data_IF_945579785647
#
_entry.id   IF_945579785647
#
_cell.length_a   1.000
_cell.length_b   1.000
_cell.length_c   1.000
_cell.angle_alpha   90.00
_cell.angle_beta   90.00
_cell.angle_gamma   90.00
#
_symmetry.space_group_name_H-M   'P 1'
#
loop_
_entity.id
_entity.type
_entity.pdbx_description
1 polymer ?
#
# COMPACT_ATOMS: atom_id res chain seq x y z
N UNK A 1 -49.57 16.32 36.61
CA UNK A 1 -49.33 15.30 36.32
C UNK A 1 -48.89 15.85 34.49
N UNK A 2 -47.22 16.58 34.51
CA UNK A 2 -46.93 16.79 32.99
C UNK A 2 -46.14 16.05 32.35
N UNK A 3 -47.22 15.91 31.09
CA UNK A 3 -46.28 15.12 29.89
C UNK A 3 -45.23 15.68 29.39
N UNK A 4 -44.06 14.62 29.11
CA UNK A 4 -42.71 15.00 28.25
C UNK A 4 -43.23 15.01 26.83
N UNK A 5 -43.02 16.24 26.19
CA UNK A 5 -42.98 16.73 24.73
C UNK A 5 -41.80 16.17 24.07
N UNK A 6 -41.85 15.65 23.66
CA UNK A 6 -41.02 14.61 22.20
C UNK A 6 -40.22 16.21 21.35
N UNK A 7 -38.91 16.41 21.50
CA UNK A 7 -38.83 16.82 20.39
C UNK A 7 -38.67 16.66 19.56
N UNK A 8 -39.12 16.62 17.97
CA UNK A 8 -39.02 16.26 16.65
C UNK A 8 -37.55 16.84 16.10
N UNK A 9 -36.43 16.02 16.30
CA UNK A 9 -35.09 16.65 15.22
C UNK A 9 -35.08 16.18 14.17
N UNK A 10 -35.57 17.27 13.50
CA UNK A 10 -35.24 16.77 12.15
C UNK A 10 -34.00 17.05 11.09
N UNK A 11 -33.34 15.55 11.00
CA UNK A 11 -32.02 15.59 10.76
C UNK A 11 -31.68 16.03 9.48
N UNK A 12 -31.00 17.61 9.23
CA UNK A 12 -30.93 17.56 7.75
C UNK A 12 -29.87 17.41 7.37
N UNK A 13 -29.77 16.61 6.09
CA UNK A 13 -28.83 16.37 5.97
C UNK A 13 -27.12 17.10 4.96
N UNK A 14 -26.46 17.78 5.55
CA UNK A 14 -25.29 18.47 4.92
C UNK A 14 -25.67 18.35 3.70
N UNK A 15 -25.04 19.22 2.83
CA UNK A 15 -24.83 18.49 1.45
C UNK A 15 -22.89 18.60 1.43
N UNK A 16 -22.52 17.20 0.81
CA UNK A 16 -20.84 17.40 0.64
C UNK A 16 -21.02 18.09 -1.12
N UNK A 17 -19.84 19.16 -0.87
CA UNK A 17 -19.98 19.55 -2.11
C UNK A 17 -18.77 18.45 -3.10
N UNK A 18 -18.83 18.54 -4.32
CA UNK A 18 -18.02 17.53 -5.38
C UNK A 18 -16.35 18.76 -5.40
N UNK A 19 -15.64 17.40 -5.09
CA UNK A 19 -14.41 17.91 -5.75
C UNK A 19 -13.87 18.50 -7.18
N UNK A 20 -13.20 19.42 -6.89
CA UNK A 20 -13.10 20.66 -8.15
C UNK A 20 -12.20 19.91 -8.98
N UNK A 21 -11.71 19.55 -10.46
CA UNK A 21 -10.39 19.32 -10.45
C UNK A 21 -9.64 20.90 -11.24
N UNK A 22 -8.26 20.88 -11.34
CA UNK A 22 -7.72 22.11 -11.43
C UNK A 22 -7.55 22.22 -13.37
N UNK A 23 -7.91 23.89 -14.04
CA UNK A 23 -8.21 23.43 -15.25
C UNK A 23 -6.74 23.59 -15.79
N UNK A 24 -6.00 22.84 -16.35
CA UNK A 24 -4.26 22.59 -17.01
C UNK A 24 -4.39 22.38 -18.72
N UNK A 25 -5.46 24.08 -18.74
CA UNK A 25 -5.43 24.52 -19.96
C UNK A 25 -4.30 25.52 -20.06
N UNK A 26 -3.44 25.52 -19.64
CA UNK A 26 -2.28 26.51 -19.04
C UNK A 26 -1.00 25.77 -18.96
N UNK A 27 -1.37 24.63 -18.40
CA UNK A 27 -0.45 23.49 -17.60
C UNK A 27 0.32 22.83 -19.05
N UNK A 28 1.76 22.63 -19.17
CA UNK A 28 2.11 22.11 -20.37
C UNK A 28 2.31 20.81 -20.03
N UNK A 29 1.53 20.02 -20.71
CA UNK A 29 1.56 18.06 -20.42
C UNK A 29 2.89 17.64 -20.20
N UNK A 30 3.08 17.25 -18.99
CA UNK A 30 4.77 17.04 -18.35
C UNK A 30 4.95 15.74 -19.63
N UNK A 31 5.96 15.74 -20.67
CA UNK A 31 6.71 15.22 -21.31
C UNK A 31 6.87 13.96 -20.49
N UNK A 32 6.16 12.48 -20.62
CA UNK A 32 6.68 11.33 -19.76
C UNK A 32 8.15 10.83 -20.22
N UNK A 33 8.82 11.25 -21.40
CA UNK A 33 10.46 10.94 -20.63
C UNK A 33 11.17 11.66 -20.09
N UNK A 34 10.70 12.74 -20.27
CA UNK A 34 11.65 13.47 -19.18
C UNK A 34 11.39 13.10 -17.63
N UNK A 35 9.89 13.11 -17.39
CA UNK A 35 9.51 12.37 -16.28
C UNK A 35 10.29 11.69 -15.83
N UNK A 36 10.42 9.99 -16.41
CA UNK A 36 11.48 8.77 -16.51
C UNK A 36 12.67 9.19 -16.62
N UNK A 37 13.23 9.99 -17.07
CA UNK A 37 14.54 10.30 -16.94
C UNK A 37 15.44 10.75 -15.18
N UNK A 38 14.14 11.85 -14.98
CA UNK A 38 14.37 12.36 -13.51
C UNK A 38 14.35 10.98 -12.20
N UNK A 39 13.48 10.14 -12.87
CA UNK A 39 13.34 9.43 -11.73
C UNK A 39 14.76 8.17 -12.19
N UNK A 40 14.73 7.91 -12.91
CA UNK A 40 16.15 6.93 -13.30
C UNK A 40 17.35 7.73 -12.84
N UNK A 41 17.74 8.80 -13.00
CA UNK A 41 19.16 9.51 -12.17
C UNK A 41 19.16 9.33 -10.53
N UNK A 42 17.85 9.05 -9.93
CA UNK A 42 17.92 8.86 -8.43
C UNK A 42 18.56 7.55 -8.11
N UNK A 43 18.68 6.29 -8.82
CA UNK A 43 19.17 4.80 -8.64
C UNK A 43 20.71 4.88 -8.86
N UNK A 44 21.82 5.51 -7.88
CA UNK A 44 22.71 4.42 -7.46
C UNK A 44 23.06 3.41 -7.82
N UNK A 45 24.03 2.69 -8.63
CA UNK A 45 24.52 1.54 -9.17
C UNK A 45 25.37 1.19 -8.25
N UNK A 46 25.31 0.80 -6.73
CA UNK A 46 26.38 0.24 -5.46
C UNK A 46 27.33 -0.93 -6.00
N UNK A 47 28.40 -0.81 -6.76
CA UNK A 47 29.48 -1.88 -7.60
C UNK A 47 30.25 -2.38 -6.01
N UNK A 48 30.38 -3.41 -5.84
CA UNK A 48 31.39 -4.19 -5.48
C UNK A 48 31.34 -6.06 -6.19
N UNK A 49 32.46 -6.68 -6.46
CA UNK A 49 32.09 -7.95 -7.45
C UNK A 49 32.42 -9.26 -6.55
N UNK A 50 31.76 -10.20 -6.68
CA UNK A 50 32.04 -11.69 -6.72
C UNK A 50 30.40 -12.75 -6.61
N UNK A 51 31.09 -14.07 -7.06
CA UNK A 51 30.75 -15.01 -7.97
C UNK A 51 29.70 -15.76 -8.64
N UNK A 52 29.42 -17.03 -9.38
CA UNK A 52 28.38 -17.29 -10.50
C UNK A 52 26.74 -17.67 -9.72
N UNK A 53 25.64 -17.80 -10.56
CA UNK A 53 24.47 -18.14 -9.51
C UNK A 53 24.17 -19.53 -10.07
N UNK A 54 23.09 -19.74 -8.89
CA UNK A 54 21.98 -20.63 -9.57
C UNK A 54 20.77 -20.03 -10.03
N UNK A 55 20.24 -19.73 -10.99
CA UNK A 55 18.75 -19.39 -11.15
C UNK A 55 17.81 -19.33 -9.53
N UNK A 56 17.78 -18.19 -8.32
CA UNK A 56 16.86 -17.68 -7.84
C UNK A 56 16.06 -16.67 -8.57
N UNK A 57 15.12 -16.59 -8.83
CA UNK A 57 14.59 -15.53 -9.18
C UNK A 57 14.43 -14.85 -7.56
N UNK A 58 15.36 -14.07 -7.19
CA UNK A 58 15.56 -13.21 -6.16
C UNK A 58 14.73 -11.89 -6.70
N UNK A 59 13.84 -11.97 -6.62
CA UNK A 59 12.60 -10.51 -6.87
C UNK A 59 13.68 -9.79 -5.92
N UNK A 60 13.80 -8.38 -6.48
CA UNK A 60 15.02 -7.75 -5.35
C UNK A 60 13.53 -7.48 -4.46
N UNK A 61 13.66 -7.82 -2.80
CA UNK A 61 12.59 -7.19 -2.42
C UNK A 61 12.43 -5.74 -2.04
N UNK A 62 12.00 -5.57 -2.84
CA UNK A 62 12.18 -3.40 -2.57
C UNK A 62 11.35 -3.43 -1.21
N UNK A 63 12.24 -2.45 -0.42
CA UNK A 63 12.28 -2.40 1.35
C UNK A 63 10.95 -2.09 0.77
N UNK A 64 9.84 -2.55 1.20
CA UNK A 64 8.58 -1.74 1.48
C UNK A 64 8.38 -0.66 2.37
N UNK A 65 8.30 0.56 1.64
CA UNK A 65 8.24 1.77 2.75
C UNK A 65 7.27 1.52 3.72
N UNK A 66 7.20 1.24 5.07
CA UNK A 66 6.28 1.15 5.53
C UNK A 66 6.75 0.10 7.23
N UNK A 67 5.79 0.59 8.13
CA UNK A 67 6.02 -0.02 9.52
C UNK A 67 6.05 -1.79 8.81
N UNK A 68 7.22 -2.20 9.43
CA UNK A 68 6.78 -3.92 9.22
C UNK A 68 5.89 -4.47 10.12
N UNK A 69 4.76 -5.32 9.77
CA UNK A 69 3.56 -5.81 10.22
C UNK A 69 4.34 -7.04 11.34
N UNK A 70 3.83 -6.50 12.51
CA UNK A 70 4.04 -7.08 13.77
C UNK A 70 2.96 -8.43 14.44
N UNK A 71 3.25 -8.85 15.02
CA UNK A 71 1.96 -10.07 16.00
C UNK A 71 1.02 -8.85 16.07
N UNK A 72 1.76 -8.05 17.35
CA UNK A 72 1.08 -6.78 17.97
C UNK A 72 -0.04 -5.79 17.19
N UNK A 73 0.57 -5.48 15.91
CA UNK A 73 -0.16 -4.67 15.21
C UNK A 73 -1.18 -5.53 14.29
N UNK A 74 -1.09 -7.23 14.56
CA UNK A 74 -2.11 -7.54 13.91
C UNK A 74 -3.15 -8.04 14.39
N UNK A 75 -3.10 -8.08 16.50
CA UNK A 75 -3.72 -8.30 17.32
C UNK A 75 -4.48 -6.97 17.62
N UNK A 76 -4.42 -5.39 17.12
CA UNK A 76 -5.12 -4.51 17.11
C UNK A 76 -6.25 -4.47 16.02
N UNK A 77 -6.45 -5.24 14.88
CA UNK A 77 -7.03 -5.34 14.08
C UNK A 77 -8.17 -5.95 13.95
N UNK A 78 -9.36 -5.52 13.88
CA UNK A 78 -10.48 -6.45 13.82
C UNK A 78 -10.74 -7.45 13.39
N UNK A 79 -11.14 -8.63 13.67
CA UNK A 79 -11.05 -10.01 13.26
C UNK A 79 -10.93 -10.04 11.99
N UNK A 80 -12.14 -9.48 11.38
CA UNK A 80 -12.15 -9.56 10.10
C UNK A 80 -11.37 -9.04 9.27
N UNK A 81 -10.03 -8.16 9.09
CA UNK A 81 -9.01 -7.65 8.75
C UNK A 81 -7.75 -8.45 9.21
N UNK A 82 -7.78 -9.55 9.90
CA UNK A 82 -6.90 -10.38 10.76
C UNK A 82 -6.59 -11.54 9.17
N UNK A 83 -5.32 -11.39 9.34
CA UNK A 83 -4.33 -12.68 8.19
C UNK A 83 -4.51 -14.13 9.09
N UNK A 84 -4.45 -15.08 8.13
CA UNK A 84 -4.28 -16.37 9.07
C UNK A 84 -2.55 -16.50 9.38
N UNK A 85 -1.96 -16.95 10.77
CA UNK A 85 -0.62 -17.49 10.68
C UNK A 85 -0.66 -18.75 9.71
N UNK A 86 1.02 -18.44 9.13
CA UNK A 86 1.30 -19.34 8.20
C UNK A 86 2.21 -20.10 9.35
N UNK A 87 1.91 -21.42 8.81
CA UNK A 87 2.65 -22.56 9.09
C UNK A 87 4.35 -22.53 8.25
N UNK A 88 5.22 -22.58 8.54
CA UNK A 88 6.62 -22.72 8.28
C UNK A 88 7.36 -23.65 7.20
N UNK A 89 5.95 -24.75 6.83
CA UNK A 89 6.45 -25.78 5.78
C UNK A 89 5.70 -25.10 4.70
N UNK A 90 4.56 -24.27 4.85
CA UNK A 90 4.02 -23.54 3.94
C UNK A 90 4.83 -22.65 3.18
N UNK A 91 5.77 -21.66 4.09
CA UNK A 91 6.22 -20.66 4.07
C UNK A 91 7.39 -21.40 3.06
N UNK A 92 8.00 -22.06 3.16
CA UNK A 92 9.13 -23.11 2.77
C UNK A 92 8.61 -22.95 0.96
N UNK A 93 7.58 -23.96 1.23
CA UNK A 93 6.82 -24.17 -0.37
C UNK A 93 6.52 -23.02 -1.15
N UNK A 94 6.32 -21.91 -0.61
CA UNK A 94 6.20 -20.17 -1.26
C UNK A 94 7.27 -20.18 -1.90
N UNK A 95 8.36 -20.13 -0.38
CA UNK A 95 9.80 -20.06 -1.18
C UNK A 95 10.67 -20.22 -2.20
N UNK A 96 10.46 -22.19 -2.21
CA UNK A 96 10.88 -22.99 -3.29
C UNK A 96 9.93 -22.76 -4.83
N UNK A 97 8.70 -22.16 -4.61
CA UNK A 97 7.84 -21.70 -5.78
C UNK A 97 7.00 -22.94 -5.83
N UNK A 98 6.91 -23.93 -5.36
CA UNK A 98 6.10 -25.25 -5.78
C UNK A 98 6.67 -26.62 -5.29
N UNK A 99 5.90 -27.86 -6.24
CA UNK A 99 6.43 -29.44 -5.84
C UNK A 99 7.44 -29.13 -7.18
N UNK A 100 8.29 -30.25 -6.85
CA UNK A 100 9.53 -30.96 -8.08
C UNK A 100 9.00 -31.33 -9.23
#
# INVERSE_FOLDING_TARGET
>A
MAAPAARLIQAVRPHAPLIKFPKRLDIPRPNAQEALKTLAVNFTPHSAPAPPPPSRHHVPMTPISGTPDSLASIQLLPARYRRRPMAPEEMDYIQRGGPE
#
